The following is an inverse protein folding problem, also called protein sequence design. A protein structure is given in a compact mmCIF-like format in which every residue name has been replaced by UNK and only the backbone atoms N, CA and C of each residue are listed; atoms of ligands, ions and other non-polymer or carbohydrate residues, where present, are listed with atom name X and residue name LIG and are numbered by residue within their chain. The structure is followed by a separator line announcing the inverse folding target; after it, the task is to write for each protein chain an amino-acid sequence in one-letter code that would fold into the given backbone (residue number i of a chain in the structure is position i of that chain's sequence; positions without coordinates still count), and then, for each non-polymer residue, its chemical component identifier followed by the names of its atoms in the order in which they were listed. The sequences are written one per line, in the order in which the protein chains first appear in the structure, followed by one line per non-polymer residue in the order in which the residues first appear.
data_IF_814124326227
#
_entry.id   IF_814124326227
#
_cell.length_a   1.000
_cell.length_b   1.000
_cell.length_c   1.000
_cell.angle_alpha   90.00
_cell.angle_beta   90.00
_cell.angle_gamma   90.00
#
_symmetry.space_group_name_H-M   'P 1'
#
loop_
_entity.id
_entity.type
_entity.pdbx_description
1 polymer ?
#
# COMPACT_ATOMS: atom_id res chain seq x y z
N UNK A 1 -7.90 17.13 0.83
CA UNK A 1 -8.49 16.28 0.53
C UNK A 1 -8.24 15.70 -0.69
N UNK A 2 -6.86 14.37 -0.48
CA UNK A 2 -6.88 13.53 -1.93
C UNK A 2 -8.07 12.98 -2.39
N UNK A 3 -8.37 12.59 -3.41
CA UNK A 3 -9.09 11.79 -3.63
C UNK A 3 -8.43 10.91 -4.93
N UNK A 4 -9.01 9.34 -5.16
CA UNK A 4 -8.50 8.16 -5.53
C UNK A 4 -9.82 7.58 -6.10
N UNK A 5 -9.13 6.78 -7.35
CA UNK A 5 -10.67 6.15 -7.62
C UNK A 5 -9.79 4.53 -7.56
N UNK A 6 -10.89 3.87 -7.05
CA UNK A 6 -10.69 2.62 -5.73
C UNK A 6 -10.45 1.73 -6.86
N UNK A 7 -10.90 2.19 -8.16
CA UNK A 7 -11.19 1.12 -9.63
C UNK A 7 -10.15 1.06 -10.66
N UNK A 8 -9.31 1.92 -10.66
CA UNK A 8 -8.38 2.17 -11.20
C UNK A 8 -6.89 1.55 -10.80
N UNK A 9 -6.33 0.95 -12.17
CA UNK A 9 -5.29 0.33 -12.11
C UNK A 9 -4.10 1.06 -10.71
N UNK A 10 -3.12 0.09 -10.46
CA UNK A 10 -2.55 0.78 -9.38
C UNK A 10 -1.32 -0.50 -9.62
N UNK A 11 -0.02 0.14 -8.81
CA UNK A 11 1.39 -0.40 -8.52
C UNK A 11 1.63 -0.06 -7.03
N UNK A 12 2.44 -0.91 -7.04
CA UNK A 12 2.67 -0.69 -5.51
C UNK A 12 4.14 -1.02 -5.47
N UNK A 13 4.89 -0.36 -4.92
CA UNK A 13 6.48 -0.05 -4.48
C UNK A 13 6.25 -0.73 -2.94
N UNK A 14 7.01 -1.79 -2.48
CA UNK A 14 7.18 -2.14 -1.36
C UNK A 14 8.44 -2.69 -1.04
N UNK A 15 8.87 -2.51 0.51
CA UNK A 15 10.13 -3.48 0.97
C UNK A 15 9.86 -4.83 0.48
N UNK A 16 10.81 -5.88 0.73
CA UNK A 16 11.03 -7.04 0.48
C UNK A 16 11.67 -6.95 1.69
N UNK A 17 11.54 -8.52 2.56
CA UNK A 17 12.05 -9.07 3.16
C UNK A 17 12.77 -10.46 3.03
N UNK A 18 13.79 -9.88 2.27
CA UNK A 18 14.90 -11.18 2.67
C UNK A 18 15.87 -11.10 3.15
N UNK A 19 16.27 -12.17 3.85
CA UNK A 19 17.96 -11.98 4.73
C UNK A 19 19.05 -10.98 4.91
N UNK A 20 18.49 -10.06 4.93
CA UNK A 20 19.17 -8.75 4.58
C UNK A 20 19.93 -8.62 5.73
N UNK A 21 21.48 -8.66 5.45
CA UNK A 21 22.10 -8.17 6.68
C UNK A 21 21.81 -6.78 7.53
N UNK A 22 22.23 -6.71 8.88
CA UNK A 22 22.28 -5.60 9.39
C UNK A 22 22.85 -4.18 9.02
N UNK A 23 22.02 -3.16 8.57
CA UNK A 23 22.73 -2.11 7.94
C UNK A 23 22.39 -1.73 6.85
N UNK A 24 21.53 -2.80 5.91
CA UNK A 24 21.37 -2.72 4.63
C UNK A 24 19.92 -2.31 4.37
N UNK A 25 20.11 -1.57 3.69
CA UNK A 25 18.21 -1.52 3.03
C UNK A 25 18.00 -2.29 2.37
N UNK A 26 16.54 -2.35 2.95
CA UNK A 26 15.53 -3.71 2.11
C UNK A 26 15.71 -3.68 0.65
N UNK A 27 15.63 -4.78 -0.12
CA UNK A 27 15.16 -4.50 -1.69
C UNK A 27 13.78 -3.82 -1.95
N UNK A 28 13.55 -2.93 -2.94
CA UNK A 28 12.26 -2.63 -2.93
C UNK A 28 11.38 -3.48 -4.53
N UNK A 29 10.21 -4.32 -3.90
CA UNK A 29 9.84 -5.04 -4.69
C UNK A 29 8.75 -3.95 -5.07
N UNK A 30 8.06 -4.39 -6.42
CA UNK A 30 7.16 -3.81 -7.08
C UNK A 30 6.17 -4.69 -7.54
N UNK A 31 4.95 -4.29 -7.41
CA UNK A 31 3.84 -5.75 -7.52
C UNK A 31 2.32 -4.47 -8.53
N UNK A 32 1.80 -5.28 -9.59
CA UNK A 32 1.18 -4.29 -10.25
C UNK A 32 -0.10 -4.88 -9.98
N UNK A 33 -1.46 -4.09 -9.22
CA UNK A 33 -3.35 -4.15 -9.18
C UNK A 33 -3.93 -3.88 -10.70
N UNK A 34 -4.99 -4.98 -9.99
CA UNK A 34 -6.09 -4.74 -11.47
C UNK A 34 -6.79 -3.03 -10.42
N UNK A 35 -6.72 -3.37 -9.37
CA UNK A 35 -7.18 -2.36 -8.45
C UNK A 35 -6.28 -1.31 -7.25
N UNK A 36 -6.72 0.01 -7.28
CA UNK A 36 -6.13 0.46 -6.19
C UNK A 36 -6.87 0.22 -4.97
N UNK A 37 -7.91 -0.41 -5.43
CA UNK A 37 -8.47 -0.41 -3.55
C UNK A 37 -7.73 -1.94 -3.03
N UNK A 38 -7.51 -3.46 -4.06
CA UNK A 38 -7.07 -4.22 -4.31
C UNK A 38 -5.22 -3.96 -3.82
N UNK A 39 -4.25 -2.70 -4.15
CA UNK A 39 -3.26 -2.54 -3.77
C UNK A 39 -2.97 -2.20 -2.25
N UNK A 40 -4.18 -1.30 -1.94
CA UNK A 40 -4.13 -0.98 -0.68
C UNK A 40 -4.76 -2.08 0.48
N UNK A 41 -5.32 -2.81 -0.02
CA UNK A 41 -5.15 -3.92 0.65
C UNK A 41 -4.52 -4.79 0.81
N UNK A 42 -3.61 -5.22 0.05
CA UNK A 42 -2.66 -5.72 0.31
C UNK A 42 -1.27 -4.99 1.20
N UNK A 43 -1.16 -3.77 0.83
CA UNK A 43 -0.42 -2.78 1.76
C UNK A 43 -0.84 -3.10 3.37
N UNK A 44 -1.92 -3.10 3.45
CA UNK A 44 -2.37 -3.16 4.94
C UNK A 44 -2.23 -4.36 5.23
N UNK A 45 -2.81 -5.09 4.59
CA UNK A 45 -3.37 -6.41 5.28
C UNK A 45 -2.36 -7.57 5.17
N UNK A 46 -2.04 -7.44 4.36
CA UNK A 46 -0.87 -8.62 3.50
C UNK A 46 0.35 -8.32 4.39
N UNK A 47 1.14 -7.30 4.05
CA UNK A 47 1.96 -6.79 4.21
C UNK A 47 2.50 -7.19 6.12
N UNK A 48 4.01 -7.06 6.55
CA UNK A 48 4.04 -6.76 7.89
C UNK A 48 4.19 -5.59 8.11
N UNK A 49 3.74 -5.00 9.39
CA UNK A 49 3.30 -3.66 9.83
C UNK A 49 4.85 -3.16 9.51
N UNK A 50 6.06 -3.51 9.43
CA UNK A 50 7.14 -2.76 9.82
C UNK A 50 7.35 -2.51 8.82
N UNK A 51 7.25 -3.26 7.61
CA UNK A 51 7.37 -3.00 5.69
C UNK A 51 6.21 -1.75 5.58
N UNK A 52 5.04 -1.63 6.52
CA UNK A 52 4.15 -0.75 5.46
C UNK A 52 4.75 0.97 5.88
N UNK A 53 5.49 1.02 6.40
CA UNK A 53 6.05 2.59 6.08
C UNK A 53 6.79 2.48 5.02
N UNK A 54 7.77 2.00 4.79
CA UNK A 54 8.49 1.89 3.21
C UNK A 54 7.47 2.01 1.37
N UNK A 55 5.62 1.82 1.70
CA UNK A 55 5.37 1.22 0.82
C UNK A 55 4.89 2.82 -0.24
N UNK A 56 4.92 2.63 -1.59
CA UNK A 56 4.42 4.00 -2.19
C UNK A 56 3.54 3.10 -3.49
N UNK A 57 2.61 3.27 -3.00
CA UNK A 57 1.01 3.58 -4.09
C UNK A 57 1.14 4.29 -5.33
N UNK A 58 1.27 3.87 -6.41
CA UNK A 58 1.24 4.72 -8.12
C UNK A 58 -0.09 4.38 -8.59
N UNK A 59 -0.98 5.58 -8.87
CA UNK A 59 -1.66 5.91 -9.69
C UNK A 59 -1.54 6.75 -10.50
N UNK A 60 -2.07 6.51 -11.84
CA UNK A 60 -1.55 7.19 -12.96
C UNK A 60 0.05 7.90 -12.34
N UNK A 61 0.02 9.60 -12.48
CA UNK A 61 1.11 9.89 -12.51
C UNK A 61 1.17 10.58 -10.72
N UNK A 62 -0.07 10.02 -9.96
CA UNK A 62 0.11 10.22 -8.34
C UNK A 62 0.56 9.19 -7.98
N UNK A 63 1.30 9.81 -6.44
CA UNK A 63 1.71 8.60 -5.84
C UNK A 63 1.22 9.14 -4.50
N UNK A 64 1.20 7.92 -3.39
CA UNK A 64 0.92 8.21 -1.97
C UNK A 64 1.65 7.13 -1.06
N UNK A 65 2.16 8.12 -0.14
CA UNK A 65 2.87 7.43 0.65
C UNK A 65 1.83 6.32 1.66
N UNK A 66 2.57 5.98 3.24
CA UNK A 66 2.15 4.81 3.80
C UNK A 66 1.02 5.14 4.33
N UNK A 67 1.33 6.58 4.98
CA UNK A 67 0.35 7.46 5.68
C UNK A 67 -1.05 7.64 4.71
N UNK A 68 -0.59 7.80 3.32
CA UNK A 68 -1.99 8.22 2.58
C UNK A 68 -2.57 6.75 2.25
N UNK A 69 -1.63 5.69 2.44
CA UNK A 69 -2.52 4.33 2.03
C UNK A 69 -3.56 3.96 3.07
N UNK A 70 -3.06 4.31 4.40
CA UNK A 70 -3.79 4.40 5.23
C UNK A 70 -5.02 4.68 5.54
N UNK A 71 -4.88 6.09 5.42
CA UNK A 71 -5.87 7.47 5.06
C UNK A 71 -6.95 6.44 4.07
N UNK A 72 -6.56 5.96 2.57
CA UNK A 72 -7.20 5.55 1.60
C UNK A 72 -8.25 4.40 2.68
N UNK A 73 -7.48 3.26 3.32
CA UNK A 73 -7.93 2.65 3.80
C UNK A 73 -9.06 2.52 4.41
N UNK A 74 -8.77 3.70 5.73
CA UNK A 74 -9.31 3.68 6.29
C UNK A 74 -11.24 4.60 6.35
N UNK A 75 -10.96 5.21 4.69
CA UNK A 75 -12.08 6.47 4.24
C UNK A 75 -13.00 5.37 4.28
N UNK A 76 -14.33 6.29 3.92
CA UNK A 76 -15.37 5.62 3.86
C UNK A 76 -15.94 5.28 2.26
N UNK A 77 -15.23 6.00 1.73
CA UNK A 77 -15.61 5.23 -0.23
C UNK A 77 -14.49 4.09 0.03
N UNK A 78 -13.85 3.67 0.46
CA UNK A 78 -13.04 2.14 0.34
C UNK A 78 -13.97 0.90 0.17
N UNK A 79 -13.67 0.62 -0.70
CA UNK A 79 -14.91 -0.56 -1.49
C UNK A 79 -14.72 -1.78 -0.52
N UNK A 80 -13.94 -2.07 -0.54
CA UNK A 80 -13.64 -3.86 0.00
C UNK A 80 -13.83 -3.70 1.75
N UNK A 81 -14.11 -5.16 2.30
CA UNK A 81 -14.54 -5.25 3.28
C UNK A 81 -12.65 -5.37 4.10
N UNK A 82 -12.37 -4.36 5.42
CA UNK A 82 -11.36 -4.37 6.04
C UNK A 82 -11.25 -5.18 6.93
N UNK A 83 -10.34 -5.95 7.14
CA UNK A 83 -9.76 -6.90 7.94
C UNK A 83 -8.65 -6.63 8.99
N UNK A 84 -8.77 -5.45 8.73
CA UNK A 84 -7.57 -4.19 9.80
C UNK A 84 -7.96 -2.89 10.35
N UNK A 85 -9.63 -2.94 10.66
CA UNK A 85 -9.77 -1.68 10.69
C UNK A 85 -9.61 -1.22 11.99
N UNK A 86 -9.02 0.32 11.97
CA UNK A 86 -8.91 1.18 13.17
C UNK A 86 -9.45 0.67 14.58
N UNK A 87 -9.26 0.52 15.58
CA UNK A 87 -9.35 0.14 16.89
C UNK A 87 -10.22 1.58 17.52
#
# INVERSE_FOLDING_TARGET
MFKVNYRSEAGLYHPVQRGSKPGQAAPIGYKRFKTVAAAIRFAIEQLPSYLLAGVSLEVGDDRYDARQVRQLYDANAYPLKRHHPRP
#
